data_IF_522819028198
#
_entry.id   IF_522819028198
#
_cell.length_a   1.000
_cell.length_b   1.000
_cell.length_c   1.000
_cell.angle_alpha   90.00
_cell.angle_beta   90.00
_cell.angle_gamma   90.00
#
_symmetry.space_group_name_H-M   'P 1'
#
loop_
_entity.id
_entity.type
_entity.pdbx_description
1 polymer ?
#
# COMPACT_ATOMS: atom_id res chain seq x y z
N UNK A 1 6.74 -10.64 6.65
CA UNK A 1 6.18 -9.24 5.46
C UNK A 1 6.78 -8.49 5.99
N UNK A 2 7.01 -7.66 4.95
CA UNK A 2 7.47 -5.83 4.72
C UNK A 2 6.45 -5.37 3.97
N UNK A 3 6.19 -4.24 3.96
CA UNK A 3 4.90 -3.84 3.47
C UNK A 3 4.64 -2.44 4.18
N UNK A 4 3.19 -1.69 3.92
CA UNK A 4 2.37 -0.78 4.22
C UNK A 4 1.42 -0.71 4.93
N UNK A 5 0.44 -0.18 5.32
CA UNK A 5 -0.96 -0.24 5.61
C UNK A 5 -1.69 -1.65 5.35
N UNK A 6 -1.72 -1.82 3.80
CA UNK A 6 -2.00 -3.39 3.77
C UNK A 6 -1.90 -4.35 4.37
N UNK A 7 -0.99 -4.35 5.07
CA UNK A 7 -0.32 -5.69 5.48
C UNK A 7 -0.16 -5.33 7.03
N UNK A 8 0.09 -4.28 7.52
CA UNK A 8 0.28 -3.67 8.80
C UNK A 8 -0.93 -4.47 10.02
N UNK A 9 -0.50 -5.38 11.08
CA UNK A 9 -0.70 -6.10 12.09
C UNK A 9 -1.15 -5.83 13.32
N UNK A 10 -0.61 -3.91 13.18
CA UNK A 10 -0.44 -3.57 13.94
C UNK A 10 0.94 -2.91 14.77
N UNK A 11 2.07 -2.36 14.14
CA UNK A 11 3.41 -1.77 13.89
C UNK A 11 2.78 -0.39 14.18
N UNK A 12 1.96 0.37 13.32
CA UNK A 12 1.72 1.91 12.91
C UNK A 12 0.38 1.55 13.64
N UNK A 13 -1.00 0.87 13.15
CA UNK A 13 -1.96 0.62 13.12
C UNK A 13 -2.64 -0.58 12.52
N UNK A 14 -4.06 -0.82 12.37
CA UNK A 14 -4.44 -1.44 11.59
C UNK A 14 -5.29 -0.67 10.55
N UNK A 15 -5.69 -1.37 9.41
CA UNK A 15 -6.20 -0.42 7.96
C UNK A 15 -7.33 -1.00 7.35
N UNK A 16 -8.35 -1.95 8.19
CA UNK A 16 -9.33 -2.33 8.06
C UNK A 16 -10.32 -1.35 7.97
N UNK A 17 -11.83 -1.94 7.27
CA UNK A 17 -12.97 -1.15 7.65
C UNK A 17 -13.19 -0.92 9.04
N UNK A 18 -13.20 -1.94 10.05
CA UNK A 18 -13.48 -1.67 11.42
C UNK A 18 -12.08 -1.19 11.72
N UNK A 19 -10.97 -0.86 11.47
CA UNK A 19 -9.53 -0.31 12.04
C UNK A 19 -9.62 -1.46 13.20
N UNK A 20 -9.69 -2.24 13.33
CA UNK A 20 -9.32 -3.23 14.54
C UNK A 20 -9.43 -4.49 14.65
N UNK A 21 -10.56 -5.60 13.65
CA UNK A 21 -10.51 -6.99 14.29
C UNK A 21 -10.71 -7.77 13.20
N UNK A 22 -10.94 -7.48 12.18
CA UNK A 22 -11.10 -8.16 10.31
C UNK A 22 -9.81 -8.23 10.19
N UNK A 23 -9.52 -9.28 9.79
CA UNK A 23 -8.29 -9.81 9.34
C UNK A 23 -7.45 -9.33 7.93
N UNK A 24 -6.63 -9.39 8.33
CA UNK A 24 -6.00 -8.69 6.73
C UNK A 24 -5.00 -9.88 6.08
N UNK A 25 -4.91 -9.64 4.82
CA UNK A 25 -4.59 -10.60 3.65
C UNK A 25 -3.64 -11.95 4.44
N UNK A 26 -2.83 -11.34 5.20
CA UNK A 26 -1.19 -11.47 5.50
C UNK A 26 -1.64 -12.98 6.34
N UNK A 27 -2.47 -12.50 7.71
CA UNK A 27 -2.74 -12.98 8.70
C UNK A 27 -3.93 -13.96 8.44
N UNK A 28 -4.68 -14.07 7.15
CA UNK A 28 -5.63 -15.35 6.62
C UNK A 28 -4.61 -15.78 6.16
N UNK A 29 -3.72 -15.76 5.09
CA UNK A 29 -2.19 -16.52 4.61
C UNK A 29 -1.53 -17.44 5.98
N UNK A 30 -1.06 -16.91 6.76
CA UNK A 30 -0.59 -17.08 8.21
C UNK A 30 -1.28 -18.30 8.77
N UNK A 31 -2.46 -17.73 9.05
CA UNK A 31 -3.38 -18.88 9.66
C UNK A 31 -3.74 -19.84 8.82
N UNK A 32 -4.08 -19.60 7.77
CA UNK A 32 -4.01 -20.90 6.77
C UNK A 32 -2.69 -22.18 7.05
N UNK A 33 -1.76 -21.64 7.37
CA UNK A 33 -0.67 -22.27 7.07
C UNK A 33 -0.13 -22.87 8.94
N UNK A 34 -0.76 -22.64 9.81
CA UNK A 34 -1.34 -23.05 11.07
C UNK A 34 -0.06 -21.69 12.12
N UNK A 35 0.53 -20.67 11.64
CA UNK A 35 1.04 -19.51 11.93
C UNK A 35 0.03 -18.45 12.76
N UNK A 36 0.02 -17.44 13.68
CA UNK A 36 -0.05 -16.28 14.12
C UNK A 36 0.58 -14.85 14.22
N UNK A 37 0.29 -14.39 12.65
CA UNK A 37 1.19 -13.76 12.62
C UNK A 37 0.95 -12.22 13.02
N UNK A 38 2.14 -12.01 14.15
CA UNK A 38 2.12 -10.73 14.84
C UNK A 38 2.85 -9.66 14.34
N UNK A 39 3.05 -8.02 14.76
CA UNK A 39 3.69 -7.33 14.65
C UNK A 39 5.10 -7.59 15.74
N UNK A 40 6.09 -6.73 14.88
CA UNK A 40 7.51 -7.20 14.87
C UNK A 40 7.95 -6.30 16.42
N UNK A 41 6.86 -4.88 16.57
CA UNK A 41 7.02 -4.34 17.72
C UNK A 41 6.18 -4.91 18.73
N UNK A 42 5.92 -6.18 18.84
CA UNK A 42 5.61 -7.06 19.85
C UNK A 42 6.20 -8.30 19.89
N UNK A 43 7.08 -8.50 18.96
CA UNK A 43 8.22 -9.49 18.89
C UNK A 43 7.63 -10.66 17.78
N UNK A 44 6.61 -9.80 16.78
CA UNK A 44 6.22 -11.09 15.66
C UNK A 44 7.11 -10.78 14.36
N UNK A 45 7.01 -11.35 13.31
CA UNK A 45 7.57 -11.62 12.35
C UNK A 45 6.71 -10.58 10.86
N UNK A 46 5.67 -9.84 11.66
CA UNK A 46 5.27 -8.45 10.94
C UNK A 46 5.83 -7.23 10.93
N UNK A 47 7.23 -6.99 9.89
CA UNK A 47 7.28 -5.78 9.85
C UNK A 47 6.83 -4.94 9.31
N UNK A 48 5.68 -4.81 8.79
CA UNK A 48 4.83 -3.99 7.61
C UNK A 48 4.20 -2.63 8.77
N UNK A 49 4.27 -1.48 7.95
CA UNK A 49 4.29 -0.36 8.86
C UNK A 49 3.37 0.43 8.24
N UNK A 50 2.26 0.70 8.77
CA UNK A 50 1.08 2.03 8.30
C UNK A 50 1.92 3.18 7.73
N UNK A 51 1.39 3.71 6.55
CA UNK A 51 2.64 4.64 5.45
C UNK A 51 3.70 4.55 4.67
N UNK A 52 4.18 3.09 5.30
CA UNK A 52 5.15 2.80 4.60
C UNK A 52 5.15 3.34 2.72
N UNK A 53 6.82 3.44 1.98
CA UNK A 53 7.03 3.58 1.14
C UNK A 53 8.09 2.84 0.91
N UNK A 54 8.62 2.37 -0.37
CA UNK A 54 9.37 1.67 -0.73
C UNK A 54 10.78 2.08 -0.65
N UNK A 55 11.22 3.53 -0.73
CA UNK A 55 12.17 4.24 -0.62
C UNK A 55 12.93 4.86 0.70
N UNK A 56 13.23 5.54 1.54
CA UNK A 56 13.31 6.37 2.19
C UNK A 56 13.06 8.05 1.93
N UNK A 57 13.75 8.05 1.05
CA UNK A 57 13.51 9.84 -0.02
C UNK A 57 12.16 10.17 0.01
N UNK A 58 11.31 9.54 0.09
CA UNK A 58 9.54 9.73 0.55
C UNK A 58 9.35 9.95 1.65
N UNK A 59 9.51 8.93 2.70
CA UNK A 59 9.32 8.65 3.89
C UNK A 59 10.23 8.18 4.64
N UNK A 60 10.83 8.98 4.93
CA UNK A 60 12.43 8.58 6.00
C UNK A 60 12.07 7.84 7.85
N UNK A 61 10.61 7.84 7.92
CA UNK A 61 9.88 7.08 9.10
C UNK A 61 9.75 5.45 8.92
N UNK A 62 8.94 5.95 7.68
CA UNK A 62 8.60 4.67 7.85
C UNK A 62 8.80 3.96 5.98
N UNK A 63 9.83 2.99 5.77
CA UNK A 63 10.05 1.88 5.01
C UNK A 63 10.15 1.05 4.97
N UNK A 64 9.71 0.04 3.52
CA UNK A 64 10.40 -1.34 3.35
C UNK A 64 11.89 -1.42 3.70
N UNK A 65 12.92 -0.24 2.76
CA UNK A 65 14.12 -0.61 2.78
C UNK A 65 14.57 -0.97 4.33
N UNK A 66 14.51 -0.27 5.54
CA UNK A 66 14.72 0.48 7.14
C UNK A 66 13.99 -1.24 7.55
N UNK A 67 12.66 -1.61 7.44
CA UNK A 67 12.05 -2.73 7.95
C UNK A 67 12.78 -4.25 7.22
N UNK A 68 13.58 -4.00 6.05
CA UNK A 68 14.16 -5.10 5.55
C UNK A 68 15.66 -5.36 6.32
N UNK A 69 16.46 -3.91 6.55
CA UNK A 69 17.25 -4.34 7.44
C UNK A 69 17.53 -4.56 8.80
N UNK A 70 16.28 -3.65 9.57
CA UNK A 70 15.70 -4.05 11.08
C UNK A 70 15.68 -5.84 10.69
N UNK A 71 14.79 -6.34 9.75
CA UNK A 71 14.97 -8.08 9.80
C UNK A 71 16.37 -8.61 9.65
N UNK A 72 17.45 -8.45 9.22
CA UNK A 72 18.23 -9.03 8.25
C UNK A 72 19.38 -8.80 9.73
N UNK A 73 19.07 -7.40 10.13
CA UNK A 73 20.44 -7.02 11.02
C UNK A 73 19.86 -8.25 12.96
N UNK A 74 18.40 -8.07 12.83
CA UNK A 74 17.71 -9.38 14.13
C UNK A 74 18.34 -10.70 13.66
N UNK A 75 18.58 -11.12 12.36
CA UNK A 75 18.83 -12.66 12.17
C UNK A 75 20.58 -12.58 12.04
N UNK A 76 21.18 -11.69 12.02
CA UNK A 76 22.70 -12.17 11.94
C UNK A 76 23.18 -11.73 10.11
N UNK A 77 21.98 -11.30 9.30
CA UNK A 77 22.22 -11.41 8.12
C UNK A 77 21.80 -12.12 7.14
N UNK A 78 21.16 -12.73 7.34
CA UNK A 78 20.55 -14.44 6.80
C UNK A 78 19.18 -14.04 6.90
N UNK A 79 18.40 -14.31 6.27
CA UNK A 79 17.27 -14.94 5.73
C UNK A 79 16.75 -16.32 6.44
N UNK A 80 15.20 -15.85 6.96
CA UNK A 80 15.01 -18.15 7.11
C UNK A 80 14.99 -18.93 5.62
N UNK A 81 15.67 -19.77 5.32
CA UNK A 81 15.22 -20.59 4.23
C UNK A 81 14.01 -21.22 3.88
N UNK A 82 13.34 -21.25 5.55
CA UNK A 82 11.86 -22.33 5.08
C UNK A 82 10.72 -20.70 5.16
N UNK A 83 11.18 -19.75 5.47
CA UNK A 83 10.39 -18.75 5.92
C UNK A 83 9.41 -18.28 4.45
N UNK A 84 8.06 -18.08 4.41
CA UNK A 84 7.10 -17.40 3.43
C UNK A 84 7.25 -16.20 3.66
N UNK A 85 8.13 -15.34 2.33
CA UNK A 85 7.74 -13.92 2.59
C UNK A 85 7.22 -13.22 2.03
N UNK A 86 6.40 -11.81 2.42
CA UNK A 86 5.30 -11.14 1.57
C UNK A 86 6.27 -9.87 1.68
N UNK A 87 6.33 -9.38 0.42
CA UNK A 87 6.78 -7.78 0.65
C UNK A 87 5.86 -7.32 -1.01
N UNK A 88 4.79 -6.59 0.06
CA UNK A 88 4.21 -5.61 -0.69
C UNK A 88 4.05 -3.90 -0.34
N UNK A 89 4.59 -3.43 -1.46
CA UNK A 89 4.86 -1.48 -1.23
C UNK A 89 4.24 -1.20 -2.58
N UNK A 90 4.37 0.18 -2.57
CA UNK A 90 4.08 1.01 -3.71
C UNK A 90 2.98 2.35 -3.35
N UNK A 91 1.93 1.76 -2.96
CA UNK A 91 0.65 2.33 -2.49
C UNK A 91 0.99 3.71 -2.38
N UNK A 92 2.02 4.05 -1.53
CA UNK A 92 2.19 5.23 -1.09
C UNK A 92 2.65 5.89 -1.76
N UNK A 93 4.06 5.41 -2.57
CA UNK A 93 5.07 5.76 -3.37
C UNK A 93 4.14 6.74 -4.54
N UNK A 94 2.92 5.79 -4.86
CA UNK A 94 2.10 6.27 -6.28
C UNK A 94 1.31 7.37 -5.43
N UNK A 95 0.92 7.30 -4.25
CA UNK A 95 0.40 8.46 -3.76
C UNK A 95 1.02 10.12 -3.89
N UNK A 96 2.66 10.03 -3.47
CA UNK A 96 3.20 10.97 -3.33
C UNK A 96 3.88 11.27 -4.95
N UNK A 97 3.58 10.58 -5.91
CA UNK A 97 3.82 10.61 -7.17
C UNK A 97 2.86 11.65 -7.71
N UNK A 98 1.73 11.34 -7.59
CA UNK A 98 -0.05 11.70 -8.25
C UNK A 98 0.39 13.37 -7.38
N UNK A 99 1.00 13.53 -6.44
CA UNK A 99 0.86 15.20 -6.03
C UNK A 99 2.38 15.79 -6.11
N UNK A 100 3.04 14.90 -7.40
CA UNK A 100 4.22 15.48 -8.00
C UNK A 100 4.59 15.44 -9.14
N UNK A 101 3.42 15.89 -10.41
CA UNK A 101 3.48 15.65 -11.47
C UNK A 101 4.55 15.23 -12.21
N UNK A 102 5.76 16.60 -12.10
CA UNK A 102 6.83 16.83 -12.98
C UNK A 102 7.85 15.50 -12.43
N UNK A 103 7.49 14.72 -11.45
CA UNK A 103 8.64 14.05 -10.77
C UNK A 103 8.15 12.38 -10.46
N UNK A 104 6.53 12.42 -11.30
CA UNK A 104 5.64 11.34 -11.04
C UNK A 104 6.17 10.00 -11.69
N UNK A 105 6.53 9.93 -12.93
CA UNK A 105 7.70 8.91 -13.14
C UNK A 105 8.43 8.83 -12.89
N UNK A 106 9.33 9.68 -12.64
CA UNK A 106 10.82 9.06 -11.30
C UNK A 106 10.42 8.47 -10.40
N UNK A 107 9.51 8.58 -9.47
CA UNK A 107 8.71 8.18 -8.34
C UNK A 107 8.65 6.85 -8.43
N UNK A 108 7.66 6.75 -9.30
CA UNK A 108 6.93 5.34 -9.91
C UNK A 108 8.16 4.29 -10.11
N UNK A 109 9.03 4.36 -11.19
CA UNK A 109 10.01 4.29 -11.52
C UNK A 109 10.97 3.71 -10.22
N UNK A 110 11.80 4.78 -9.68
CA UNK A 110 12.34 4.26 -8.30
C UNK A 110 11.59 3.33 -7.13
N UNK A 111 10.37 3.43 -7.26
CA UNK A 111 9.73 2.85 -6.41
C UNK A 111 9.49 1.23 -6.54
N UNK A 112 9.57 1.20 -8.07
CA UNK A 112 9.34 -0.27 -8.46
C UNK A 112 11.09 -0.95 -8.27
N UNK A 113 12.25 0.02 -8.71
CA UNK A 113 13.35 -0.61 -9.01
C UNK A 113 14.28 -1.04 -7.80
N UNK A 114 13.29 -0.05 -6.11
CA UNK A 114 14.19 -0.18 -5.04
C UNK A 114 12.85 -1.52 -4.57
N UNK A 115 11.48 -1.60 -4.42
CA UNK A 115 11.30 -2.88 -3.91
C UNK A 115 11.48 -4.34 -4.92
N UNK A 116 12.04 -4.14 -6.09
CA UNK A 116 12.68 -4.98 -6.80
C UNK A 116 13.88 -5.65 -6.36
N UNK A 117 14.96 -4.46 -6.02
CA UNK A 117 16.51 -4.55 -5.21
C UNK A 117 15.98 -5.12 -3.74
N UNK A 118 15.03 -5.08 -2.99
CA UNK A 118 14.90 -5.28 -1.33
C UNK A 118 14.53 -6.85 -1.63
N UNK A 119 13.72 -6.88 -2.71
CA UNK A 119 13.16 -8.94 -2.82
C UNK A 119 14.72 -9.17 -3.08
N UNK A 120 15.51 -8.96 -4.33
CA UNK A 120 16.76 -9.54 -4.68
C UNK A 120 17.30 -9.72 -3.35
N UNK A 121 17.79 -8.74 -2.44
CA UNK A 121 18.37 -8.67 -0.77
C UNK A 121 17.70 -9.74 0.06
N UNK A 122 16.47 -9.98 -0.04
CA UNK A 122 16.03 -10.75 0.60
C UNK A 122 16.77 -12.40 0.10
N UNK A 123 15.87 -12.94 -0.83
CA UNK A 123 16.53 -14.04 -1.84
C UNK A 123 18.16 -14.29 -1.98
N UNK A 124 19.10 -13.04 -1.87
CA UNK A 124 20.53 -13.41 -1.88
C UNK A 124 21.35 -13.75 -0.02
N UNK A 125 19.86 -13.28 0.42
CA UNK A 125 20.09 -13.29 2.17
C UNK A 125 19.64 -15.03 2.56
N UNK A 126 19.19 -15.98 1.48
CA UNK A 126 19.18 -16.92 1.28
C UNK A 126 17.44 -17.21 1.67
N UNK A 127 16.70 -16.63 1.04
CA UNK A 127 14.83 -16.19 1.59
C UNK A 127 14.36 -17.53 0.89
N UNK A 128 13.25 -18.40 0.72
CA UNK A 128 13.39 -19.17 -0.17
C UNK A 128 12.10 -18.77 -1.08
N UNK A 129 11.37 -18.40 -0.61
CA UNK A 129 9.81 -18.04 -1.39
C UNK A 129 9.58 -16.53 -1.07
N UNK A 130 9.11 -15.81 -2.07
CA UNK A 130 9.23 -14.64 -1.80
C UNK A 130 7.89 -14.08 -2.41
N UNK A 131 6.54 -14.08 -2.12
CA UNK A 131 5.10 -13.08 -2.99
C UNK A 131 5.30 -11.55 -2.97
N UNK A 132 4.92 -11.32 -4.01
CA UNK A 132 5.95 -9.68 -4.30
C UNK A 132 4.47 -9.57 -5.35
N UNK A 133 3.12 -9.14 -4.42
CA UNK A 133 2.05 -8.59 -4.87
C UNK A 133 2.26 -7.00 -5.91
N UNK A 134 1.58 -6.99 -7.25
CA UNK A 134 1.81 -5.79 -7.53
C UNK A 134 0.96 -4.79 -6.83
N UNK A 135 1.28 -3.23 -7.18
CA UNK A 135 0.19 -2.34 -6.67
C UNK A 135 -1.10 -2.15 -7.06
N UNK A 136 -1.98 -2.23 -5.92
CA UNK A 136 -3.38 -2.28 -6.61
C UNK A 136 -3.98 -0.47 -7.63
N UNK A 137 -4.86 -0.52 -8.47
CA UNK A 137 -5.08 0.40 -8.88
C UNK A 137 -5.31 1.95 -7.90
N UNK A 138 -4.50 2.32 -7.38
CA UNK A 138 -4.40 3.14 -6.68
C UNK A 138 -5.30 4.61 -6.82
N UNK A 139 -5.41 4.78 -8.30
CA UNK A 139 -5.96 5.80 -9.38
C UNK A 139 -7.43 6.26 -8.68
N UNK A 140 -8.08 4.80 -8.66
CA UNK A 140 -9.30 4.70 -7.89
C UNK A 140 -9.98 4.57 -6.80
N UNK A 141 -8.86 5.20 -5.51
CA UNK A 141 -8.96 5.10 -4.52
C UNK A 141 -9.77 6.76 -3.88
N UNK A 142 -10.59 6.89 -3.19
CA UNK A 142 -11.64 7.81 -2.87
C UNK A 142 -10.60 8.81 -2.76
N UNK A 143 -9.28 8.32 -1.35
CA UNK A 143 -8.28 9.24 -1.22
C UNK A 143 -7.46 10.07 -2.27
N UNK A 144 -7.02 9.10 -2.97
CA UNK A 144 -6.25 9.91 -4.79
C UNK A 144 -7.24 10.36 -4.86
N UNK A 145 -8.45 10.67 -5.41
CA UNK A 145 -9.49 10.96 -6.22
C UNK A 145 -9.54 12.23 -5.67
N UNK A 146 -9.84 12.34 -4.73
CA UNK A 146 -9.87 13.71 -4.16
C UNK A 146 -8.78 14.55 -3.96
N UNK A 147 -7.61 13.89 -3.41
CA UNK A 147 -6.31 14.65 -3.60
C UNK A 147 -5.98 15.39 -4.93
N UNK A 148 -6.06 14.38 -6.15
CA UNK A 148 -6.34 15.32 -7.48
C UNK A 148 -7.12 16.77 -7.37
N UNK A 149 -8.28 16.32 -7.10
CA UNK A 149 -9.01 17.34 -7.22
C UNK A 149 -9.12 18.69 -6.43
N UNK A 150 -8.54 18.58 -5.44
CA UNK A 150 -7.85 19.55 -4.45
C UNK A 150 -6.84 20.84 -4.97
N UNK A 151 -6.22 19.94 -6.06
CA UNK A 151 -5.14 21.13 -6.72
C UNK A 151 -5.70 21.85 -7.29
N UNK A 152 -7.01 21.64 -7.53
CA UNK A 152 -7.96 22.85 -8.17
C UNK A 152 -8.68 24.23 -7.74
N UNK A 153 -8.20 23.76 -5.70
CA UNK A 153 -8.64 24.71 -4.90
C UNK A 153 -10.11 25.27 -4.87
N UNK A 154 -10.57 26.08 -4.46
CA UNK A 154 -11.91 26.45 -4.26
C UNK A 154 -12.52 25.94 -5.53
N UNK A 155 -12.42 25.75 -6.59
CA UNK A 155 -13.48 25.13 -7.39
C UNK A 155 -13.67 23.20 -7.46
N UNK A 156 -12.22 22.80 -6.67
CA UNK A 156 -12.99 21.63 -6.23
C UNK A 156 -14.52 20.68 -5.64
N UNK A 157 -14.28 21.93 -4.72
CA UNK A 157 -15.38 21.68 -3.61
C UNK A 157 -17.01 21.20 -4.05
N UNK A 158 -17.51 21.79 -5.38
CA UNK A 158 -18.58 21.12 -6.32
C UNK A 158 -18.16 19.94 -6.92
N UNK A 159 -17.18 19.53 -7.43
CA UNK A 159 -16.17 18.57 -8.15
C UNK A 159 -16.26 17.58 -7.33
N UNK A 160 -16.01 17.68 -6.02
CA UNK A 160 -15.91 16.63 -4.69
C UNK A 160 -16.90 15.90 -4.67
N UNK A 161 -17.69 17.11 -4.11
CA UNK A 161 -19.33 16.86 -3.59
C UNK A 161 -20.08 16.11 -4.73
N UNK A 162 -19.95 16.04 -5.74
CA UNK A 162 -20.59 15.38 -7.15
C UNK A 162 -19.71 13.82 -7.18
N UNK A 163 -18.46 14.21 -7.22
CA UNK A 163 -18.11 12.57 -7.20
C UNK A 163 -18.15 11.67 -5.91
N UNK A 164 -18.22 12.11 -4.75
CA UNK A 164 -18.64 11.56 -3.63
C UNK A 164 -20.29 10.69 -3.51
N UNK A 165 -21.36 11.75 -3.88
CA UNK A 165 -22.10 11.83 -4.30
C UNK A 165 -22.50 10.48 -4.93
N UNK A 166 -22.27 11.09 -6.24
CA UNK A 166 -22.12 9.67 -7.56
C UNK A 166 -21.71 7.90 -6.82
N UNK A 167 -20.48 7.76 -6.05
CA UNK A 167 -19.99 6.99 -5.36
C UNK A 167 -20.85 6.06 -4.44
N UNK A 168 -21.45 7.09 -3.50
CA UNK A 168 -22.56 7.10 -2.50
C UNK A 168 -23.48 6.18 -2.80
N UNK A 169 -24.28 6.18 -3.87
CA UNK A 169 -25.66 5.90 -4.29
C UNK A 169 -25.17 4.33 -5.63
N UNK A 170 -23.89 4.15 -5.86
CA UNK A 170 -23.97 3.07 -6.88
C UNK A 170 -23.70 1.80 -6.11
N UNK A 171 -24.33 0.90 -6.33
CA UNK A 171 -23.98 -0.67 -5.88
C UNK A 171 -22.54 -1.00 -6.97
N UNK A 172 -21.64 -1.46 -6.56
CA UNK A 172 -20.74 -2.26 -6.87
C UNK A 172 -20.06 -3.88 -7.01
N UNK A 173 -21.19 -4.73 -7.21
CA UNK A 173 -21.14 -6.31 -7.10
C UNK A 173 -19.70 -6.67 -7.77
N UNK A 174 -19.33 -6.20 -8.98
CA UNK A 174 -18.34 -6.57 -9.16
C UNK A 174 -17.02 -5.76 -10.18
N UNK A 175 -16.04 -6.30 -10.36
CA UNK A 175 -15.48 -5.17 -10.95
C UNK A 175 -15.70 -3.88 -12.03
N UNK A 176 -16.65 -4.58 -12.54
CA UNK A 176 -16.99 -3.97 -14.24
C UNK A 176 -17.72 -2.57 -13.57
N UNK A 177 -18.66 -3.21 -12.61
CA UNK A 177 -19.53 -1.98 -11.81
C UNK A 177 -19.01 -1.05 -11.54
N UNK A 178 -17.74 -1.65 -10.42
CA UNK A 178 -16.98 -0.72 -9.90
C UNK A 178 -16.30 0.50 -10.71
N UNK A 179 -15.95 -0.07 -11.56
CA UNK A 179 -14.56 0.55 -12.41
C UNK A 179 -15.84 1.66 -13.66
N UNK A 180 -16.96 1.22 -13.79
CA UNK A 180 -18.17 1.83 -14.22
C UNK A 180 -18.45 3.55 -13.17
N UNK A 181 -18.68 3.00 -11.80
CA UNK A 181 -18.92 3.95 -10.79
C UNK A 181 -17.85 5.11 -10.64
N UNK A 182 -16.61 4.84 -10.46
CA UNK A 182 -15.68 5.59 -10.60
C UNK A 182 -15.20 6.40 -12.10
N UNK A 183 -15.37 5.70 -13.28
CA UNK A 183 -15.66 6.53 -14.85
C UNK A 183 -16.99 7.55 -14.64
N UNK A 184 -17.88 6.92 -13.97
CA UNK A 184 -19.20 8.12 -14.02
C UNK A 184 -18.83 8.82 -13.15
N UNK A 185 -18.59 8.85 -11.91
CA UNK A 185 -17.92 10.07 -10.79
C UNK A 185 -17.28 11.04 -11.43
N UNK A 186 -16.52 10.43 -11.71
CA UNK A 186 -15.41 11.18 -12.62
C UNK A 186 -15.98 12.60 -13.80
N UNK A 187 -16.86 11.92 -14.32
CA UNK A 187 -17.54 12.52 -15.34
C UNK A 187 -18.15 13.46 -14.92
N UNK A 188 -19.28 13.24 -13.40
CA UNK A 188 -19.81 14.27 -12.66
C UNK A 188 -18.75 15.17 -11.85
N UNK A 189 -17.72 14.86 -11.46
CA UNK A 189 -16.91 15.80 -10.96
C UNK A 189 -16.33 16.67 -11.82
N UNK A 190 -15.90 16.51 -13.36
CA UNK A 190 -15.58 17.46 -14.56
C UNK A 190 -16.89 18.12 -14.92
N UNK A 191 -17.88 18.08 -14.56
CA UNK A 191 -19.47 18.68 -15.00
C UNK A 191 -19.16 20.22 -14.53
N UNK A 192 -18.79 20.02 -13.05
CA UNK A 192 -18.48 21.08 -12.69
C UNK A 192 -17.48 22.20 -12.24
N UNK A 193 -16.42 21.68 -13.39
CA UNK A 193 -15.23 22.58 -13.23
C UNK A 193 -15.47 23.39 -14.84
#
# INVERSE_FOLDING_TARGET
VFGDSLSDGGNVGRFTYDGATHPLYDEIVAQSLGDNLRPSSQGGSNYAEGGAVAVPAINPLFNTQDQLDNYLAARGGQADPDGLYIHWIGGNDLAAAALAPLAARQIVDNSASAAASQVSRLLDAGAGTVIVPTVPNVGATPALLQAILQVLGPAAQPATAALFQSLSTTTTPDRAAREQAIETALGEAAGQI
#
